data_IF_899788772438
#
_entry.id   IF_899788772438
#
_cell.length_a   1.000
_cell.length_b   1.000
_cell.length_c   1.000
_cell.angle_alpha   90.00
_cell.angle_beta   90.00
_cell.angle_gamma   90.00
#
_symmetry.space_group_name_H-M   'P 1'
#
loop_
_entity.id
_entity.type
_entity.pdbx_description
1 polymer ?
#
# COMPACT_ATOMS: atom_id res chain seq x y z
N UNK A 1 -1.46 20.44 -15.94
CA UNK A 1 0.28 20.69 -16.07
C UNK A 1 0.24 21.11 -14.27
N UNK A 2 -0.23 22.25 -13.90
CA UNK A 2 -0.86 22.89 -12.60
C UNK A 2 -1.02 21.83 -11.36
N UNK A 3 -1.74 20.67 -11.72
CA UNK A 3 -2.32 20.20 -10.77
C UNK A 3 -1.00 19.12 -10.38
N UNK A 4 -0.32 18.62 -11.01
CA UNK A 4 0.96 18.04 -11.41
C UNK A 4 1.59 18.59 -10.02
N UNK A 5 2.10 20.12 -10.79
CA UNK A 5 3.53 20.79 -9.95
C UNK A 5 2.53 20.74 -8.40
N UNK A 6 1.34 21.75 -8.35
CA UNK A 6 1.12 21.85 -7.17
C UNK A 6 1.41 20.57 -6.22
N UNK A 7 1.27 19.25 -6.44
CA UNK A 7 1.51 18.41 -5.94
C UNK A 7 2.58 17.57 -5.58
N UNK A 8 3.24 17.74 -6.74
CA UNK A 8 4.76 17.83 -7.00
C UNK A 8 5.76 18.22 -5.49
N UNK A 9 5.72 19.84 -5.88
CA UNK A 9 6.01 20.74 -4.58
C UNK A 9 5.36 21.06 -2.98
N UNK A 10 4.02 20.52 -3.24
CA UNK A 10 3.84 20.09 -1.60
C UNK A 10 3.99 18.73 -0.83
N UNK A 11 4.69 17.75 -2.15
CA UNK A 11 5.01 16.60 -1.32
C UNK A 11 6.31 15.72 -1.99
N UNK A 12 7.35 16.38 -1.81
CA UNK A 12 8.52 16.23 -2.07
C UNK A 12 9.34 14.68 -1.52
N UNK A 13 8.91 14.14 -0.96
CA UNK A 13 9.30 12.83 -0.55
C UNK A 13 8.60 11.60 -1.24
N UNK A 14 7.33 12.21 -2.54
CA UNK A 14 6.99 11.17 -3.02
C UNK A 14 7.22 11.57 -4.72
N UNK A 15 7.83 10.64 -5.43
CA UNK A 15 8.60 11.16 -6.70
C UNK A 15 7.71 11.38 -7.80
N UNK A 16 8.22 12.45 -8.10
CA UNK A 16 7.40 13.72 -9.69
C UNK A 16 6.72 12.13 -10.50
N UNK A 17 8.01 10.98 -10.79
CA UNK A 17 7.51 10.44 -11.82
C UNK A 17 6.17 9.19 -11.37
N UNK A 18 5.88 8.69 -9.81
CA UNK A 18 4.62 8.50 -9.80
C UNK A 18 3.53 9.29 -9.55
N UNK A 19 3.63 10.59 -9.05
CA UNK A 19 2.98 12.02 -9.62
C UNK A 19 2.17 11.95 -11.12
N UNK A 20 3.17 11.89 -11.77
CA UNK A 20 3.16 11.92 -13.15
C UNK A 20 2.35 10.41 -13.38
N UNK A 21 2.64 9.16 -13.42
CA UNK A 21 1.98 7.78 -13.82
C UNK A 21 0.59 7.89 -13.32
N UNK A 22 0.64 8.40 -12.06
CA UNK A 22 -0.86 8.21 -11.17
C UNK A 22 -1.85 9.19 -11.97
N UNK A 23 -1.82 10.32 -12.49
CA UNK A 23 -2.50 11.40 -12.86
C UNK A 23 -2.22 10.96 -14.32
N UNK A 24 -1.88 10.16 -15.17
CA UNK A 24 -2.10 10.10 -16.34
C UNK A 24 -2.05 8.34 -16.74
N UNK A 25 -1.01 7.70 -16.64
CA UNK A 25 -1.02 6.02 -16.71
C UNK A 25 -2.39 5.78 -15.96
N UNK A 26 -2.73 6.11 -14.56
CA UNK A 26 -3.47 5.23 -13.66
C UNK A 26 -5.18 5.88 -14.25
N UNK A 27 -5.12 7.11 -14.45
CA UNK A 27 -6.38 7.70 -15.06
C UNK A 27 -6.64 7.17 -16.34
N UNK A 28 -6.11 6.67 -17.11
CA UNK A 28 -5.95 6.57 -18.59
C UNK A 28 -6.68 5.10 -18.51
N UNK A 29 -6.07 4.07 -17.51
CA UNK A 29 -6.50 2.53 -17.66
C UNK A 29 -7.89 2.50 -16.72
N UNK A 30 -7.83 3.36 -15.91
CA UNK A 30 -9.46 3.47 -15.09
C UNK A 30 -10.33 4.03 -15.67
N UNK A 31 -10.06 4.75 -17.18
CA UNK A 31 -11.38 5.43 -18.05
C UNK A 31 -11.53 4.17 -18.75
N UNK A 32 -10.86 3.19 -19.26
CA UNK A 32 -10.78 2.48 -20.15
C UNK A 32 -11.59 1.25 -19.70
N UNK A 33 -11.63 0.81 -18.66
CA UNK A 33 -12.24 0.10 -17.45
C UNK A 33 -14.07 0.47 -17.42
N UNK A 34 -13.65 1.73 -17.91
CA UNK A 34 -15.14 2.41 -17.68
C UNK A 34 -15.71 3.18 -16.12
N UNK A 35 -14.59 3.38 -15.40
CA UNK A 35 -14.76 4.25 -14.42
C UNK A 35 -14.96 5.88 -14.48
N UNK A 36 -15.67 6.49 -14.39
CA UNK A 36 -16.31 7.78 -14.53
C UNK A 36 -15.22 8.46 -13.81
N UNK A 37 -13.54 8.69 -14.10
CA UNK A 37 -12.65 9.03 -13.91
C UNK A 37 -12.84 11.34 -13.56
N UNK A 38 -13.47 11.31 -14.73
CA UNK A 38 -14.40 12.78 -14.83
C UNK A 38 -14.94 13.59 -13.77
N UNK A 39 -15.68 12.53 -13.28
CA UNK A 39 -16.25 13.14 -11.15
C UNK A 39 -15.18 13.41 -10.67
N UNK A 40 -14.26 12.98 -10.28
CA UNK A 40 -13.16 13.72 -9.80
C UNK A 40 -12.37 14.56 -9.89
N UNK A 41 -12.05 15.61 -8.43
CA UNK A 41 -11.66 16.64 -8.56
C UNK A 41 -10.35 16.55 -8.45
N UNK A 42 -9.79 18.11 -8.92
CA UNK A 42 -8.28 18.31 -8.26
C UNK A 42 -7.90 18.23 -6.75
N UNK A 43 -8.51 18.67 -5.55
CA UNK A 43 -8.67 18.33 -4.14
C UNK A 43 -8.60 17.05 -3.95
N UNK A 44 -9.63 16.05 -4.69
CA UNK A 44 -9.36 14.77 -4.44
C UNK A 44 -7.81 14.02 -4.32
N UNK A 45 -7.27 14.29 -5.98
CA UNK A 45 -5.60 13.83 -6.07
C UNK A 45 -5.04 14.35 -4.98
N UNK A 46 -5.10 16.14 -4.49
CA UNK A 46 -4.37 16.49 -3.69
C UNK A 46 -4.55 15.93 -2.27
N UNK A 47 -5.33 15.13 -2.17
CA UNK A 47 -5.89 14.49 -0.66
C UNK A 47 -5.19 13.54 -0.18
N UNK A 48 -5.67 12.35 -1.40
CA UNK A 48 -5.20 10.95 -1.84
C UNK A 48 -3.29 11.63 -1.61
N UNK A 49 -2.61 12.35 -2.43
CA UNK A 49 -1.31 12.24 -2.09
C UNK A 49 -0.78 12.76 -0.76
N UNK A 50 -1.27 13.68 0.12
CA UNK A 50 -1.30 13.66 1.40
C UNK A 50 -1.94 12.61 2.00
N UNK A 51 -2.42 11.65 2.12
CA UNK A 51 -2.55 10.09 2.70
C UNK A 51 -1.44 9.49 2.73
N UNK A 52 -1.17 9.63 1.11
CA UNK A 52 0.32 8.84 0.66
C UNK A 52 1.82 9.34 2.03
N UNK A 53 1.39 10.69 1.49
CA UNK A 53 2.74 11.56 2.16
C UNK A 53 2.63 11.01 3.84
N UNK A 54 1.51 11.26 4.38
CA UNK A 54 1.16 10.25 5.80
C UNK A 54 1.88 8.74 6.07
N UNK A 55 1.92 8.06 4.90
CA UNK A 55 2.02 6.77 5.29
C UNK A 55 0.58 6.23 5.55
N UNK A 56 -0.74 7.05 5.61
CA UNK A 56 -2.01 6.34 5.48
C UNK A 56 -2.53 5.61 4.47
N UNK A 57 -2.06 5.86 3.40
CA UNK A 57 -2.77 5.31 2.36
C UNK A 57 -1.29 4.73 0.96
N UNK A 58 -1.33 3.32 0.91
CA UNK A 58 -0.68 2.88 0.21
C UNK A 58 -0.63 3.50 -1.06
N UNK A 59 0.41 3.04 -2.13
CA UNK A 59 0.55 3.75 -3.32
C UNK A 59 -0.17 2.91 -4.45
N UNK A 60 0.03 0.86 -4.00
CA UNK A 60 -0.99 0.56 -4.68
C UNK A 60 -2.42 0.40 -4.88
N UNK A 61 -2.83 1.09 -3.67
CA UNK A 61 -4.61 1.34 -2.98
C UNK A 61 -5.05 2.29 -3.97
N UNK A 62 -4.26 3.67 -4.61
CA UNK A 62 -4.70 4.55 -5.32
C UNK A 62 -5.71 4.04 -6.64
N UNK A 63 -5.62 3.46 -7.04
CA UNK A 63 -6.40 2.82 -8.41
C UNK A 63 -8.01 2.44 -8.13
N UNK A 64 -8.18 1.34 -6.53
CA UNK A 64 -9.36 1.32 -6.46
C UNK A 64 -9.92 2.45 -5.49
N UNK A 65 -8.73 3.05 -4.74
CA UNK A 65 -9.43 4.39 -3.83
C UNK A 65 -10.18 5.71 -5.21
N UNK A 66 -9.65 5.52 -6.13
CA UNK A 66 -9.98 6.49 -7.12
C UNK A 66 -11.31 5.52 -7.57
N UNK A 67 -11.02 4.25 -8.21
CA UNK A 67 -12.72 3.67 -8.36
C UNK A 67 -13.69 3.62 -7.70
N UNK A 68 -13.63 3.66 -6.11
CA UNK A 68 -14.20 3.78 -5.32
C UNK A 68 -15.17 4.92 -5.19
N UNK A 69 -14.31 6.31 -4.93
CA UNK A 69 -14.72 7.96 -5.69
C UNK A 69 -15.37 8.21 -6.59
N UNK A 70 -15.57 7.50 -7.28
CA UNK A 70 -15.84 7.46 -8.90
C UNK A 70 -17.12 7.20 -8.54
N UNK A 71 -17.54 6.48 -8.46
CA UNK A 71 -19.07 5.57 -8.86
C UNK A 71 -19.55 5.63 -7.13
N UNK A 72 -19.35 5.72 -6.19
CA UNK A 72 -19.72 6.34 -4.87
C UNK A 72 -19.48 7.55 -4.66
N UNK A 73 -20.64 8.65 -4.74
CA UNK A 73 -20.57 10.31 -4.65
C UNK A 73 -20.59 10.59 -3.05
N UNK A 74 -20.95 9.10 -2.06
CA UNK A 74 -21.50 9.31 -0.57
C UNK A 74 -20.32 9.11 0.51
N UNK A 75 -19.49 8.40 0.09
CA UNK A 75 -18.48 7.87 0.46
C UNK A 75 -17.15 9.07 0.77
N UNK A 76 -17.14 9.80 1.95
CA UNK A 76 -15.66 10.49 1.86
C UNK A 76 -14.63 9.83 1.70
N UNK A 77 -13.59 10.58 1.07
CA UNK A 77 -12.03 9.74 0.74
C UNK A 77 -11.57 9.65 2.36
N UNK A 78 -12.07 10.07 3.20
CA UNK A 78 -11.78 9.76 4.67
C UNK A 78 -11.73 8.48 5.42
N UNK A 79 -13.35 8.01 4.99
CA UNK A 79 -13.67 6.75 5.24
C UNK A 79 -13.23 5.73 4.39
N UNK A 80 -13.14 6.10 2.84
CA UNK A 80 -12.49 5.10 2.10
C UNK A 80 -11.09 4.36 2.65
N UNK A 81 -10.39 5.56 2.80
CA UNK A 81 -8.80 5.64 3.20
C UNK A 81 -8.89 4.99 4.75
N UNK A 82 -9.82 4.85 5.83
CA UNK A 82 -9.77 4.36 7.17
C UNK A 82 -9.85 2.62 7.66
N UNK A 83 -10.97 2.95 6.31
CA UNK A 83 -11.50 1.29 6.16
C UNK A 83 -10.07 0.52 5.44
N UNK A 84 -9.20 1.12 4.70
CA UNK A 84 -8.26 0.31 4.41
C UNK A 84 -6.75 0.20 4.83
N UNK A 85 -7.00 1.23 5.86
CA UNK A 85 -5.51 1.28 6.49
C UNK A 85 -5.21 0.47 7.74
N UNK A 86 -4.00 0.32 7.90
CA UNK A 86 -3.35 -0.88 8.41
C UNK A 86 -2.26 -0.23 9.19
N UNK A 87 -2.32 -0.70 10.68
CA UNK A 87 -0.95 0.08 11.47
C UNK A 87 0.00 -0.91 11.55
N UNK A 88 0.94 -0.70 11.98
CA UNK A 88 2.35 -1.26 12.14
C UNK A 88 2.35 -2.50 12.64
N UNK A 89 1.28 -2.94 14.32
CA UNK A 89 1.51 -3.58 14.93
C UNK A 89 0.49 -4.83 14.77
N UNK A 90 -0.79 -4.40 13.65
CA UNK A 90 -1.58 -5.06 13.17
C UNK A 90 -0.79 -6.43 12.07
N UNK A 91 -0.04 -4.99 11.46
CA UNK A 91 1.16 -5.69 10.38
C UNK A 91 1.96 -6.61 10.84
N UNK A 92 1.75 -6.74 12.49
CA UNK A 92 3.69 -7.58 13.18
C UNK A 92 2.44 -8.28 13.33
N UNK A 93 1.34 -8.44 13.92
CA UNK A 93 0.74 -9.62 14.13
C UNK A 93 0.37 -10.82 13.00
N UNK A 94 -0.03 -10.16 11.86
CA UNK A 94 -0.28 -11.02 10.93
C UNK A 94 1.01 -11.98 10.67
N UNK A 95 2.22 -11.22 10.44
CA UNK A 95 3.58 -11.81 10.23
C UNK A 95 3.98 -12.81 11.22
N UNK A 96 3.45 -12.80 12.39
CA UNK A 96 3.92 -13.51 13.70
C UNK A 96 3.01 -15.03 13.76
N UNK A 97 1.77 -14.58 12.56
CA UNK A 97 0.88 -15.18 12.67
C UNK A 97 1.10 -16.03 11.02
N UNK A 98 1.71 -15.68 10.20
CA UNK A 98 2.69 -16.43 8.71
C UNK A 98 3.56 -17.61 9.41
N UNK A 99 4.33 -16.50 10.25
CA UNK A 99 5.97 -17.52 10.85
C UNK A 99 5.40 -19.01 11.09
N UNK A 100 4.76 -18.90 12.12
CA UNK A 100 3.78 -20.14 12.74
C UNK A 100 3.53 -20.74 12.57
N UNK A 101 2.31 -20.51 11.23
CA UNK A 101 1.57 -21.19 10.14
C UNK A 101 3.16 -21.86 9.32
N UNK A 102 4.09 -20.87 9.03
CA UNK A 102 5.41 -21.52 7.88
C UNK A 102 6.26 -22.53 8.77
N UNK A 103 6.27 -22.22 9.97
CA UNK A 103 7.62 -22.57 10.87
C UNK A 103 8.29 -23.41 10.14
N UNK A 104 7.72 -24.77 9.77
CA UNK A 104 8.76 -25.89 9.18
C UNK A 104 9.13 -25.51 7.87
N UNK A 105 8.69 -24.81 7.25
CA UNK A 105 9.42 -24.23 5.84
C UNK A 105 10.16 -23.39 5.90
N UNK A 106 10.31 -22.44 6.85
CA UNK A 106 10.66 -21.34 7.36
C UNK A 106 12.38 -21.86 7.96
N UNK A 107 11.82 -23.10 8.63
CA UNK A 107 13.49 -23.54 9.36
C UNK A 107 14.06 -24.24 8.30
N UNK A 108 13.87 -24.84 7.59
CA UNK A 108 14.07 -25.58 6.44
C UNK A 108 14.87 -24.53 5.49
N UNK A 109 14.16 -23.50 5.28
CA UNK A 109 14.60 -22.86 4.35
C UNK A 109 15.46 -21.56 4.70
N UNK A 110 15.49 -21.11 6.24
CA UNK A 110 16.27 -19.93 6.69
C UNK A 110 16.02 -19.02 5.70
N UNK A 111 16.77 -18.14 5.85
CA UNK A 111 16.77 -16.43 4.89
C UNK A 111 15.95 -16.74 3.70
N UNK A 112 16.23 -17.94 2.89
CA UNK A 112 15.28 -18.31 1.54
C UNK A 112 14.44 -18.46 1.49
N UNK A 113 13.35 -18.27 2.71
CA UNK A 113 12.01 -18.35 3.23
C UNK A 113 11.18 -16.83 3.09
N UNK A 114 12.21 -15.82 2.80
CA UNK A 114 11.87 -14.67 2.66
C UNK A 114 10.33 -14.21 1.45
N UNK A 115 10.76 -15.27 0.38
CA UNK A 115 9.93 -15.21 -0.54
C UNK A 115 8.57 -15.85 -0.11
N UNK A 116 8.78 -16.69 0.62
CA UNK A 116 7.82 -17.22 0.45
C UNK A 116 6.82 -16.61 1.98
N UNK A 117 6.98 -16.68 2.77
CA UNK A 117 6.57 -15.62 3.90
C UNK A 117 6.08 -14.07 3.14
N UNK A 118 7.07 -13.41 2.63
CA UNK A 118 6.70 -11.92 1.57
C UNK A 118 5.07 -12.39 0.78
N UNK A 119 4.82 -13.68 -0.01
CA UNK A 119 4.26 -13.84 -0.47
C UNK A 119 3.05 -13.85 0.13
N UNK A 120 2.96 -14.89 1.47
CA UNK A 120 1.82 -15.02 2.28
C UNK A 120 1.10 -13.84 2.87
N UNK A 121 2.40 -13.03 3.64
CA UNK A 121 1.83 -11.81 4.02
C UNK A 121 1.10 -11.10 2.79
N UNK A 122 1.80 -10.60 2.09
CA UNK A 122 1.43 -9.52 1.04
C UNK A 122 -0.30 -10.00 0.62
N UNK A 123 -0.40 -11.48 0.41
CA UNK A 123 -2.08 -11.95 0.24
C UNK A 123 -2.89 -11.21 1.15
N UNK A 124 -2.79 -10.78 2.41
CA UNK A 124 -3.84 -10.05 3.37
C UNK A 124 -3.59 -8.86 3.64
N UNK A 125 -2.11 -8.50 3.28
CA UNK A 125 -2.52 -6.93 3.64
C UNK A 125 -1.73 -5.80 2.24
N UNK A 126 -1.93 -6.36 1.49
CA UNK A 126 -2.22 -5.46 0.10
C UNK A 126 -2.84 -4.93 -0.14
N UNK A 127 -2.21 -3.51 -0.28
CA UNK A 127 -2.98 -2.22 -0.26
C UNK A 127 -3.61 -1.72 1.03
N UNK A 128 -3.23 -2.18 1.90
CA UNK A 128 -3.68 -1.54 3.19
C UNK A 128 -2.25 -0.90 3.77
N UNK A 129 -1.01 -1.08 3.31
CA UNK A 129 -0.28 -0.86 3.80
C UNK A 129 0.82 -0.50 2.85
N UNK A 130 1.70 0.29 2.96
CA UNK A 130 2.80 0.20 1.95
C UNK A 130 3.73 -0.78 1.89
N UNK A 131 4.10 -1.49 0.91
CA UNK A 131 4.50 -2.62 0.40
C UNK A 131 6.09 -3.04 0.70
N UNK A 132 7.11 -1.40 0.75
CA UNK A 132 8.12 -1.77 1.32
C UNK A 132 8.23 -1.42 2.46
N UNK A 133 7.14 -0.77 3.59
CA UNK A 133 7.04 -1.45 4.70
C UNK A 133 6.79 -2.61 5.27
N UNK A 134 5.70 -3.36 4.40
CA UNK A 134 5.96 -4.73 4.50
C UNK A 134 6.91 -5.34 4.16
N UNK A 135 7.95 -5.24 3.56
CA UNK A 135 8.80 -6.18 2.70
C UNK A 135 10.13 -5.68 4.45
N UNK A 136 10.15 -4.53 4.79
CA UNK A 136 10.98 -3.97 5.94
C UNK A 136 10.46 -4.56 7.08
N UNK A 137 9.65 -5.49 7.64
CA UNK A 137 8.83 -5.91 8.56
C UNK A 137 9.30 -7.24 8.51
N UNK A 138 8.60 -7.97 7.26
CA UNK A 138 8.78 -8.98 7.45
C UNK A 138 10.25 -9.70 7.02
N UNK A 139 11.26 -9.10 6.40
CA UNK A 139 12.88 -9.25 6.73
C UNK A 139 13.57 -9.21 8.39
N UNK A 140 12.55 -8.24 9.10
CA UNK A 140 12.92 -8.04 10.43
C UNK A 140 12.48 -9.61 11.36
N UNK A 141 11.23 -9.91 10.96
CA UNK A 141 10.71 -10.13 12.33
C UNK A 141 11.38 -11.99 11.55
N UNK A 142 11.19 -12.21 10.40
CA UNK A 142 12.05 -13.42 9.71
C UNK A 142 13.31 -13.73 10.76
N UNK A 143 14.33 -13.04 10.38
CA UNK A 143 15.26 -12.79 11.00
C UNK A 143 15.24 -13.16 12.69
N UNK A 144 14.66 -12.41 13.29
CA UNK A 144 14.37 -12.56 15.23
C UNK A 144 14.04 -13.85 15.28
N UNK A 145 13.42 -14.55 14.57
CA UNK A 145 12.45 -15.77 14.16
C UNK A 145 13.95 -16.84 14.22
N UNK A 146 14.44 -16.60 13.18
CA UNK A 146 15.36 -17.39 13.04
C UNK A 146 17.07 -17.51 14.12
N UNK A 147 17.12 -16.21 14.51
CA UNK A 147 17.96 -15.99 16.01
C UNK A 147 17.64 -16.88 16.64
N UNK A 148 16.51 -17.07 17.48
CA UNK A 148 16.25 -17.42 18.88
C UNK A 148 15.51 -19.30 18.69
N UNK A 149 15.36 -19.51 17.29
CA UNK A 149 14.95 -20.70 16.56
C UNK A 149 16.86 -21.44 16.76
N UNK A 150 17.32 -20.71 16.60
CA UNK A 150 19.26 -21.63 16.39
C UNK A 150 19.52 -21.57 17.92
N UNK A 151 19.00 -20.96 19.29
CA UNK A 151 19.75 -21.08 20.20
C UNK A 151 18.78 -22.69 20.87
#
# INVERSE_FOLDING_TARGET
>A
FKLFEEIASSYPRISPSFIAATLSSTLTALKREGVPVERLKDQTFKEIFAYVNKGKLAKEAIPEVLTELALDETSSLEEIVSKRYMSIDQLDEIIDTKIKELREEIFARGERAYGLLMGRVMSEVRGRIDGAIVSKRVKKKLREYLSTAQK
#
